data_IF_294567501992
#
_entry.id   IF_294567501992
#
_cell.length_a   1.000
_cell.length_b   1.000
_cell.length_c   1.000
_cell.angle_alpha   90.00
_cell.angle_beta   90.00
_cell.angle_gamma   90.00
#
_symmetry.space_group_name_H-M   'P 1'
#
loop_
_entity.id
_entity.type
_entity.pdbx_description
1 polymer ?
#
# COMPACT_ATOMS: atom_id res chain seq x y z
N UNK A 1 10.05 5.43 5.11
CA UNK A 1 8.93 4.28 4.41
C UNK A 1 9.65 3.28 3.79
N UNK A 2 8.74 1.79 3.42
CA UNK A 2 9.09 0.79 3.37
C UNK A 2 10.10 0.59 1.14
N UNK A 3 9.96 1.64 1.16
CA UNK A 3 10.70 1.80 -0.17
C UNK A 3 12.08 1.81 -0.61
N UNK A 4 12.16 2.45 0.90
CA UNK A 4 13.82 2.65 1.48
C UNK A 4 14.39 1.08 1.72
N UNK A 5 13.94 0.54 2.86
CA UNK A 5 13.82 -1.10 2.61
C UNK A 5 14.09 -2.35 1.56
N UNK A 6 13.04 -1.83 0.71
CA UNK A 6 13.06 -2.93 -0.55
C UNK A 6 14.33 -2.41 -1.93
N UNK A 7 14.96 -0.85 -1.56
CA UNK A 7 16.23 -0.61 -2.21
C UNK A 7 17.52 -0.99 -1.46
N UNK A 8 17.20 -0.69 0.23
CA UNK A 8 18.87 -1.52 0.53
C UNK A 8 19.01 -3.01 0.37
N UNK A 9 17.87 -3.66 0.10
CA UNK A 9 17.78 -5.30 0.46
C UNK A 9 18.37 -5.67 -1.24
N UNK A 10 18.77 -4.65 -2.05
CA UNK A 10 18.96 -4.86 -3.48
C UNK A 10 20.56 -4.27 -3.64
N UNK A 11 21.20 -4.00 -2.33
CA UNK A 11 22.42 -3.67 -2.21
C UNK A 11 23.31 -5.35 -2.51
N UNK A 12 24.42 -5.25 -2.82
CA UNK A 12 25.18 -6.52 -2.66
C UNK A 12 25.77 -6.40 -1.80
N UNK A 13 25.78 -8.03 -0.99
CA UNK A 13 26.03 -8.36 -0.14
C UNK A 13 27.49 -7.52 0.71
N UNK A 14 28.48 -7.28 -0.21
CA UNK A 14 29.55 -6.73 0.64
C UNK A 14 28.96 -5.42 0.79
N UNK A 15 28.39 -4.46 0.46
CA UNK A 15 27.56 -3.41 0.80
C UNK A 15 27.04 -3.49 2.09
N UNK A 16 25.93 -4.24 1.81
CA UNK A 16 25.29 -4.67 3.44
C UNK A 16 26.03 -4.97 4.75
N UNK A 17 27.49 -5.46 4.84
CA UNK A 17 27.80 -5.55 5.65
C UNK A 17 29.32 -5.07 5.87
N UNK A 18 29.18 -3.87 5.18
CA UNK A 18 30.60 -3.14 5.12
C UNK A 18 30.61 -2.26 6.41
N UNK A 19 29.20 -1.84 6.99
CA UNK A 19 29.49 -1.30 8.06
C UNK A 19 29.36 -1.98 9.47
N UNK A 20 29.97 -1.55 10.47
CA UNK A 20 29.01 -2.33 11.94
C UNK A 20 27.70 -1.32 11.89
N UNK A 21 26.87 -2.09 12.30
CA UNK A 21 25.24 -1.75 12.92
C UNK A 21 24.96 -2.29 13.99
N UNK A 22 25.89 -2.23 15.14
CA UNK A 22 25.86 -3.04 16.22
C UNK A 22 25.56 -2.13 17.29
N UNK A 23 25.31 -0.70 16.99
CA UNK A 23 24.63 0.60 17.65
C UNK A 23 23.46 0.91 16.96
N UNK A 24 22.79 0.39 15.97
CA UNK A 24 21.49 0.35 15.85
C UNK A 24 20.37 -0.78 16.68
N UNK A 25 19.07 0.17 17.35
CA UNK A 25 18.76 -0.37 18.25
C UNK A 25 17.15 -0.40 18.05
N UNK A 26 17.05 0.53 16.79
CA UNK A 26 15.52 0.90 16.58
C UNK A 26 15.83 0.72 15.33
N UNK A 27 14.77 0.80 14.53
CA UNK A 27 13.78 0.80 12.89
C UNK A 27 12.44 0.72 12.77
N UNK A 28 12.09 2.43 12.51
CA UNK A 28 10.79 2.57 12.59
C UNK A 28 10.06 2.73 11.10
N UNK A 29 9.25 2.57 11.08
CA UNK A 29 8.66 2.57 9.53
C UNK A 29 6.82 2.78 9.34
N UNK A 30 6.45 2.94 8.60
CA UNK A 30 5.15 3.59 8.14
C UNK A 30 5.17 4.46 6.69
N UNK A 31 3.74 4.78 6.85
CA UNK A 31 3.23 5.84 5.47
C UNK A 31 3.11 5.06 4.26
N UNK A 32 3.56 3.95 4.36
CA UNK A 32 3.45 3.04 2.91
C UNK A 32 3.15 1.72 3.40
N UNK A 33 2.25 1.00 2.94
CA UNK A 33 2.67 -0.76 2.87
C UNK A 33 4.09 -1.19 2.69
N UNK A 34 4.50 -2.46 3.98
CA UNK A 34 5.53 -3.11 3.53
C UNK A 34 5.16 -4.29 3.45
N UNK A 35 5.78 -4.66 1.97
CA UNK A 35 5.47 -6.68 1.56
C UNK A 35 6.11 -7.59 2.80
N UNK A 36 5.53 -8.17 2.90
CA UNK A 36 5.64 -9.31 4.24
C UNK A 36 7.46 -9.64 4.08
N UNK A 37 7.46 -9.83 2.80
CA UNK A 37 8.94 -10.50 2.42
C UNK A 37 9.38 -9.59 2.46
N UNK A 38 9.79 -8.33 2.13
CA UNK A 38 10.26 -6.98 2.08
C UNK A 38 10.93 -7.40 3.82
N UNK A 39 9.88 -7.23 4.24
CA UNK A 39 9.89 -7.16 6.38
C UNK A 39 10.69 -8.34 6.74
N UNK A 40 10.31 -9.70 6.09
CA UNK A 40 11.22 -10.83 6.92
C UNK A 40 13.17 -10.39 6.28
N UNK A 41 13.36 -9.94 5.18
CA UNK A 41 14.33 -9.94 4.50
C UNK A 41 15.41 -9.09 5.36
N UNK A 42 14.60 -8.04 6.10
CA UNK A 42 15.05 -7.11 6.74
C UNK A 42 15.21 -7.49 8.23
N UNK A 43 14.03 -8.40 8.90
CA UNK A 43 14.29 -8.35 10.12
C UNK A 43 15.45 -9.68 10.33
N UNK A 44 15.71 -10.31 8.93
CA UNK A 44 17.14 -11.58 8.88
C UNK A 44 18.06 -10.60 8.81
N UNK A 45 18.36 -9.07 8.29
CA UNK A 45 19.56 -8.83 8.37
C UNK A 45 19.90 -7.68 9.41
N UNK A 46 18.93 -6.77 9.75
CA UNK A 46 18.86 -6.43 10.62
C UNK A 46 18.69 -6.69 12.51
N UNK A 47 17.74 -8.03 12.59
CA UNK A 47 17.43 -8.53 13.66
C UNK A 47 15.72 -8.03 14.03
N UNK A 48 15.71 -8.19 15.50
CA UNK A 48 14.54 -7.87 15.72
C UNK A 48 14.19 -6.53 16.31
N UNK A 49 14.68 -5.66 15.49
CA UNK A 49 14.94 -3.56 15.64
C UNK A 49 13.63 -3.25 15.27
N UNK A 50 12.99 -4.19 14.35
CA UNK A 50 11.96 -3.38 13.07
C UNK A 50 10.26 -3.06 14.04
N UNK A 51 10.05 -1.85 13.63
CA UNK A 51 8.65 -1.29 14.43
C UNK A 51 8.01 -0.41 13.51
N UNK A 52 6.47 -1.20 13.01
CA UNK A 52 5.45 -0.45 12.33
C UNK A 52 4.74 0.65 12.94
N UNK A 53 4.34 1.36 12.50
CA UNK A 53 3.27 2.17 12.88
C UNK A 53 2.11 2.64 11.44
N UNK A 54 0.98 2.67 11.91
CA UNK A 54 -0.13 3.32 10.94
C UNK A 54 -0.51 4.28 11.64
N UNK A 55 -1.07 5.16 10.76
CA UNK A 55 -1.40 6.50 11.40
C UNK A 55 -1.84 7.74 9.99
N UNK A 56 -2.49 8.52 10.28
CA UNK A 56 -2.44 9.70 9.75
C UNK A 56 -2.53 11.18 10.46
N UNK A 57 -1.78 12.15 9.38
CA UNK A 57 -1.59 13.60 9.85
C UNK A 57 -3.16 14.31 10.51
N UNK A 58 -4.03 13.50 10.46
CA UNK A 58 -5.38 14.00 10.13
C UNK A 58 -5.74 13.73 11.85
N UNK A 59 -5.23 12.45 12.45
CA UNK A 59 -4.89 12.14 14.16
C UNK A 59 -5.91 11.77 14.17
N UNK A 60 -6.45 10.60 14.02
CA UNK A 60 -7.63 9.61 14.18
C UNK A 60 -7.48 8.92 14.76
N UNK A 61 -6.56 8.18 14.66
CA UNK A 61 -6.46 7.06 15.31
C UNK A 61 -4.61 6.60 15.06
N UNK A 62 -3.92 6.19 16.25
CA UNK A 62 -2.54 5.16 15.42
C UNK A 62 -2.10 3.77 16.32
N UNK A 63 -1.85 2.79 15.20
CA UNK A 63 -1.63 1.49 15.33
C UNK A 63 0.04 1.35 15.23
N UNK A 64 0.17 0.38 16.25
CA UNK A 64 1.98 0.26 16.18
C UNK A 64 2.28 -1.37 16.42
N UNK A 65 3.39 -1.93 16.31
CA UNK A 65 3.36 -2.98 16.18
C UNK A 65 5.33 -3.23 16.48
N UNK A 66 5.79 -4.00 17.47
CA UNK A 66 7.09 -4.33 17.16
C UNK A 66 7.62 -5.73 16.48
N UNK A 67 8.71 -5.85 16.18
CA UNK A 67 9.02 -7.28 15.40
C UNK A 67 8.18 -8.57 15.82
N UNK A 68 8.47 -8.78 16.98
CA UNK A 68 7.84 -10.12 17.24
C UNK A 68 5.97 -9.99 17.37
N UNK A 69 5.63 -8.92 17.51
CA UNK A 69 4.15 -9.02 17.39
C UNK A 69 3.66 -9.02 15.77
N UNK A 70 4.66 -8.70 14.98
CA UNK A 70 4.54 -8.51 13.14
C UNK A 70 4.78 -9.97 12.78
N UNK A 71 5.78 -11.10 13.66
CA UNK A 71 6.37 -12.18 13.55
C UNK A 71 5.13 -13.38 13.35
N UNK A 72 4.40 -13.14 14.67
CA UNK A 72 3.22 -13.92 15.01
C UNK A 72 1.85 -13.29 14.49
N UNK A 73 2.18 -12.16 13.55
CA UNK A 73 0.88 -11.85 13.24
C UNK A 73 1.20 -11.06 11.50
N UNK A 74 2.10 -11.63 10.34
CA UNK A 74 2.64 -11.23 9.54
C UNK A 74 1.67 -10.52 8.84
N UNK A 75 2.24 -9.26 7.68
CA UNK A 75 0.97 -8.55 7.35
C UNK A 75 0.73 -7.31 8.30
N UNK A 76 0.15 -7.44 9.76
CA UNK A 76 -0.75 -6.32 10.43
C UNK A 76 0.55 -4.62 10.11
N UNK A 77 -0.31 -4.37 10.40
CA UNK A 77 0.49 -2.65 10.93
C UNK A 77 0.24 -2.37 12.11
N UNK A 78 -0.07 -3.71 13.02
CA UNK A 78 0.22 -3.41 14.57
C UNK A 78 -1.79 -3.68 15.43
N UNK A 79 -1.43 -3.16 16.35
CA UNK A 79 -2.78 -2.81 17.28
C UNK A 79 -3.03 -1.77 17.22
N UNK A 80 -4.64 -1.03 17.59
CA UNK A 80 -4.57 -0.05 17.95
C UNK A 80 -4.38 0.67 19.51
N UNK A 81 -3.58 1.33 19.30
CA UNK A 81 -3.06 1.90 20.65
C UNK A 81 -3.22 3.37 21.07
N UNK A 82 -4.33 4.18 20.08
CA UNK A 82 -4.75 5.10 20.39
C UNK A 82 -5.98 5.38 19.49
N UNK A 83 -7.11 5.94 19.78
CA UNK A 83 -8.36 6.15 19.04
C UNK A 83 -9.50 4.66 18.87
N UNK A 84 -10.75 4.66 18.51
CA UNK A 84 -11.71 3.73 18.42
C UNK A 84 -11.46 3.91 17.12
N UNK A 85 -11.30 2.02 16.45
CA UNK A 85 -11.41 1.71 15.08
C UNK A 85 -12.87 1.22 15.27
N UNK A 86 -13.57 1.49 13.93
CA UNK A 86 -14.76 0.69 13.22
C UNK A 86 -14.42 0.38 11.81
N UNK A 87 -14.84 -1.07 11.42
CA UNK A 87 -14.38 -1.24 10.37
C UNK A 87 -15.78 -1.64 9.19
N UNK A 88 -16.33 -0.91 8.97
CA UNK A 88 -17.31 -0.77 8.12
C UNK A 88 -17.43 -1.11 6.85
N UNK A 89 -18.84 -1.26 6.15
CA UNK A 89 -19.39 -1.77 5.12
C UNK A 89 -20.05 0.10 4.75
N UNK A 90 -20.11 0.22 3.14
CA UNK A 90 -20.68 0.54 2.40
C UNK A 90 -21.93 1.69 2.82
N UNK A 91 -23.02 1.14 3.79
CA UNK A 91 -24.06 1.12 4.42
C UNK A 91 -23.79 1.66 5.78
N UNK A 92 -22.34 1.75 6.48
CA UNK A 92 -22.46 2.43 7.49
C UNK A 92 -22.60 1.07 8.58
N UNK A 93 -22.62 -0.10 8.26
CA UNK A 93 -22.62 -1.35 9.11
C UNK A 93 -21.20 -1.62 9.54
N UNK A 94 -21.58 -2.38 10.73
CA UNK A 94 -19.99 -2.79 11.13
C UNK A 94 -19.51 -4.56 10.73
N UNK A 95 -18.83 -4.61 10.39
CA UNK A 95 -18.40 -5.78 9.15
C UNK A 95 -17.88 -6.70 10.24
N UNK A 96 -17.90 -8.79 10.66
CA UNK A 96 -17.45 -9.43 10.83
C UNK A 96 -15.88 -8.89 10.89
N UNK A 97 -15.07 -9.48 11.75
CA UNK A 97 -13.63 -9.97 12.32
C UNK A 97 -13.13 -10.65 10.60
N UNK A 98 -12.09 -9.75 10.02
CA UNK A 98 -11.21 -10.82 9.00
C UNK A 98 -12.30 -10.32 7.61
N UNK A 99 -13.26 -9.16 7.78
CA UNK A 99 -13.81 -8.79 6.58
C UNK A 99 -13.69 -7.59 6.45
N UNK A 100 -12.65 -7.41 5.21
CA UNK A 100 -12.20 -5.90 4.83
C UNK A 100 -13.68 -5.15 4.46
N UNK A 101 -13.17 -3.62 5.15
CA UNK A 101 -14.09 -2.79 5.34
C UNK A 101 -13.40 -1.31 5.24
N UNK A 102 -14.09 0.06 4.62
CA UNK A 102 -13.48 0.87 4.72
C UNK A 102 -13.34 1.30 6.75
N UNK A 103 -12.30 2.06 7.08
CA UNK A 103 -11.67 2.00 8.68
C UNK A 103 -12.15 3.32 8.86
N UNK A 104 -13.11 3.54 9.94
CA UNK A 104 -13.76 4.66 10.14
C UNK A 104 -12.88 4.51 11.34
N UNK A 105 -12.42 5.78 12.26
CA UNK A 105 -12.23 6.17 13.60
C UNK A 105 -13.13 7.20 14.09
N UNK A 106 -12.82 7.14 15.66
CA UNK A 106 -13.53 8.33 16.54
C UNK A 106 -12.40 9.22 16.57
N UNK A 107 -12.87 10.26 16.15
CA UNK A 107 -11.93 11.47 16.07
C UNK A 107 -11.53 11.61 17.59
N UNK A 108 -10.16 12.40 17.69
CA UNK A 108 -9.34 12.47 19.18
C UNK A 108 -9.32 14.04 19.11
N UNK A 109 -9.52 14.53 17.31
CA UNK A 109 -9.26 16.13 17.55
C UNK A 109 -10.29 16.27 16.13
N UNK A 110 -10.92 17.32 16.01
CA UNK A 110 -11.28 17.80 14.47
C UNK A 110 -10.14 18.27 13.23
N UNK A 111 -10.06 18.10 12.68
CA UNK A 111 -9.25 18.39 11.22
C UNK A 111 -10.31 18.68 10.27
N UNK A 112 -9.67 20.10 8.84
CA UNK A 112 -10.26 20.13 8.03
C UNK A 112 -9.16 20.28 6.81
N UNK A 113 -9.26 19.42 5.41
CA UNK A 113 -8.60 20.00 4.36
C UNK A 113 -8.84 21.81 4.27
N UNK A 114 -7.52 22.33 4.38
CA UNK A 114 -7.25 23.55 3.02
C UNK A 114 -8.08 24.21 2.23
N UNK A 115 -8.86 24.43 2.15
CA UNK A 115 -9.82 25.17 1.50
C UNK A 115 -10.35 23.77 0.48
N UNK A 116 -10.90 22.98 0.83
CA UNK A 116 -11.86 21.72 0.62
C UNK A 116 -12.86 21.47 1.54
N UNK A 117 -14.00 22.04 1.65
CA UNK A 117 -14.99 21.64 2.02
C UNK A 117 -16.11 20.60 2.06
N UNK A 118 -15.67 19.99 0.67
CA UNK A 118 -16.67 18.84 0.17
C UNK A 118 -16.11 17.76 0.61
N UNK A 119 -14.05 17.42 0.49
CA UNK A 119 -13.54 16.51 0.99
C UNK A 119 -13.43 16.78 2.39
N UNK A 120 -13.39 17.50 3.03
CA UNK A 120 -13.72 17.65 4.69
C UNK A 120 -14.97 16.94 5.39
N UNK A 121 -15.77 17.40 4.55
CA UNK A 121 -17.74 16.65 4.89
C UNK A 121 -17.56 15.07 4.55
N UNK A 122 -16.86 14.31 3.58
CA UNK A 122 -16.26 13.42 3.15
C UNK A 122 -16.00 12.74 4.04
N UNK A 123 -15.03 12.96 4.81
CA UNK A 123 -14.01 12.44 5.54
C UNK A 123 -14.41 12.08 7.26
N UNK A 124 -16.00 12.78 7.05
CA UNK A 124 -16.85 12.28 8.36
C UNK A 124 -18.17 11.76 8.53
N UNK A 125 -18.31 10.81 9.00
CA UNK A 125 -20.20 10.46 9.07
C UNK A 125 -20.80 11.49 9.27
N UNK A 126 -22.11 11.36 8.79
CA UNK A 126 -23.22 12.16 8.77
C UNK A 126 -23.55 13.10 10.21
N UNK A 127 -23.58 12.30 11.06
CA UNK A 127 -23.35 12.68 12.54
C UNK A 127 -21.93 13.18 13.20
N UNK A 128 -21.20 13.43 12.22
CA UNK A 128 -19.95 13.32 12.82
C UNK A 128 -18.93 13.05 13.71
N UNK A 129 -19.70 11.38 14.16
CA UNK A 129 -18.88 10.60 15.36
C UNK A 129 -17.81 9.83 14.96
N UNK A 130 -17.73 9.76 13.28
CA UNK A 130 -16.43 9.13 13.01
C UNK A 130 -15.53 9.60 11.64
N UNK A 131 -14.78 9.58 11.43
CA UNK A 131 -13.59 10.19 10.23
C UNK A 131 -13.32 9.01 9.98
N UNK A 132 -12.79 9.08 8.64
CA UNK A 132 -11.64 8.44 7.54
C UNK A 132 -11.30 8.79 6.69
N UNK A 133 -10.10 7.87 6.44
CA UNK A 133 -8.97 8.79 5.32
C UNK A 133 -9.11 7.84 3.84
N UNK A 134 -10.61 7.16 4.35
CA UNK A 134 -10.73 5.92 3.31
C UNK A 134 -10.18 4.82 2.83
N UNK A 135 -8.65 4.36 4.06
CA UNK A 135 -8.10 3.90 4.15
C UNK A 135 -8.89 2.08 3.87
N UNK A 136 -8.73 1.11 3.29
CA UNK A 136 -9.40 -0.23 3.41
C UNK A 136 -8.29 -1.20 4.38
N UNK A 137 -9.44 -2.18 5.32
CA UNK A 137 -8.41 -3.20 6.21
C UNK A 137 -9.71 -3.95 6.70
N UNK A 138 -8.91 -4.50 7.54
CA UNK A 138 -9.78 -5.83 8.52
C UNK A 138 -9.21 -5.83 9.83
N UNK A 139 -9.87 -6.57 10.61
CA UNK A 139 -8.72 -7.05 12.44
C UNK A 139 -9.58 -8.42 12.36
N UNK A 140 -8.15 -8.73 13.26
CA UNK A 140 -8.23 -10.57 13.38
C UNK A 140 -8.80 -10.63 14.72
N UNK A 141 -9.01 -12.10 15.29
CA UNK A 141 -10.02 -12.07 16.64
C UNK A 141 -8.32 -11.52 17.55
N UNK A 142 -6.97 -11.02 17.24
CA UNK A 142 -6.55 -10.50 18.40
C UNK A 142 -6.31 -9.10 18.00
N UNK A 143 -7.05 -8.89 17.54
CA UNK A 143 -7.47 -7.12 17.50
C UNK A 143 -6.45 -6.97 16.66
N UNK A 144 -5.32 -6.94 15.87
CA UNK A 144 -4.60 -7.18 14.99
C UNK A 144 -4.90 -6.35 13.95
N UNK A 145 -4.69 -5.28 13.27
CA UNK A 145 -5.23 -4.64 12.28
C UNK A 145 -4.38 -4.91 10.78
N UNK A 146 -4.88 -4.59 9.72
CA UNK A 146 -4.64 -5.30 8.60
C UNK A 146 -5.34 -4.32 7.30
N UNK A 147 -4.46 -3.69 6.60
CA UNK A 147 -4.47 -3.02 6.02
C UNK A 147 -4.62 -3.51 4.29
N UNK A 148 -5.80 -3.33 3.20
CA UNK A 148 -5.88 -3.92 2.49
C UNK A 148 -5.41 -2.88 0.96
N UNK A 149 -6.01 -2.02 1.33
CA UNK A 149 -5.53 -0.24 0.27
C UNK A 149 -5.95 0.63 0.54
N UNK A 150 -6.50 1.64 -0.13
CA UNK A 150 -7.46 2.55 -0.56
C UNK A 150 -8.18 2.64 -0.89
N UNK A 151 -9.66 3.14 -0.51
CA UNK A 151 -11.43 3.03 -1.44
C UNK A 151 -10.73 3.66 -2.74
N UNK A 152 -9.85 4.81 -2.99
CA UNK A 152 -9.58 5.59 -4.16
C UNK A 152 -8.75 5.31 -5.32
N UNK A 153 -7.97 3.81 -4.49
CA UNK A 153 -7.09 2.81 -5.33
C UNK A 153 -7.79 1.50 -6.15
N UNK A 154 -9.00 1.39 -4.95
CA UNK A 154 -9.66 -0.08 -5.63
C UNK A 154 -10.25 -0.08 -6.97
N UNK A 155 -9.80 -1.12 -7.70
CA UNK A 155 -10.38 -1.59 -8.95
C UNK A 155 -11.82 -2.03 -9.04
N UNK A 156 -12.94 -1.66 -9.54
CA UNK A 156 -14.06 -2.30 -9.91
C UNK A 156 -14.00 -2.61 -11.27
N UNK A 157 -13.93 -3.96 -11.46
CA UNK A 157 -13.30 -4.96 -12.71
C UNK A 157 -14.48 -6.15 -13.05
N UNK A 158 -14.89 -5.69 -13.83
CA UNK A 158 -16.54 -6.94 -14.09
C UNK A 158 -17.74 -7.23 -12.60
N UNK A 159 -17.68 -6.23 -11.93
CA UNK A 159 -18.12 -6.13 -10.52
C UNK A 159 -17.46 -6.43 -9.31
N UNK A 160 -16.08 -6.93 -9.75
CA UNK A 160 -15.21 -7.06 -8.71
C UNK A 160 -14.03 -6.74 -8.14
N UNK A 161 -14.34 -5.96 -6.95
CA UNK A 161 -13.22 -5.40 -6.19
C UNK A 161 -11.79 -5.98 -6.13
N UNK A 162 -10.99 -4.93 -6.42
CA UNK A 162 -9.72 -5.45 -6.46
C UNK A 162 -9.19 -4.88 -5.72
N UNK A 163 -8.49 -4.87 -5.05
CA UNK A 163 -6.92 -4.42 -4.46
C UNK A 163 -5.58 -4.51 -4.97
N UNK A 164 -5.26 -3.80 -5.64
CA UNK A 164 -3.94 -3.08 -6.36
C UNK A 164 -2.42 -3.73 -5.66
N UNK A 165 -2.93 -3.44 -4.47
CA UNK A 165 -1.57 -3.66 -3.13
C UNK A 165 -1.45 -5.39 -2.89
N UNK A 166 -2.66 -6.09 -3.51
CA UNK A 166 -1.78 -7.63 -3.19
C UNK A 166 -0.70 -8.17 -4.67
N UNK A 167 -0.99 -7.34 -5.31
CA UNK A 167 -0.50 -7.26 -6.40
C UNK A 167 1.20 -6.71 -6.68
N UNK A 168 1.08 -5.50 -6.07
CA UNK A 168 1.92 -4.68 -5.88
C UNK A 168 3.34 -5.79 -5.10
N UNK A 169 2.58 -6.14 -3.90
CA UNK A 169 3.38 -7.10 -2.96
C UNK A 169 4.30 -8.09 -3.27
N UNK A 170 3.53 -8.25 -4.02
CA UNK A 170 4.23 -9.58 -4.81
C UNK A 170 5.33 -9.41 -6.15
N UNK A 171 4.59 -8.17 -7.19
CA UNK A 171 6.10 -7.47 -7.68
C UNK A 171 7.23 -7.21 -7.24
N UNK A 172 7.44 -5.98 -6.29
CA UNK A 172 7.99 -5.05 -5.61
C UNK A 172 9.30 -6.00 -5.29
N UNK A 173 9.48 -7.69 -4.48
CA UNK A 173 9.95 -8.17 -4.19
C UNK A 173 10.77 -9.07 -5.22
N UNK A 174 10.37 -8.55 -6.63
CA UNK A 174 10.38 -9.66 -7.80
C UNK A 174 11.79 -9.53 -8.26
N UNK A 175 12.91 -10.41 -8.10
CA UNK A 175 14.64 -10.11 -8.74
C UNK A 175 14.76 -9.14 -10.00
N UNK A 176 13.90 -9.36 -10.94
CA UNK A 176 13.77 -8.37 -11.83
C UNK A 176 13.32 -6.79 -11.80
N UNK A 177 12.52 -6.67 -10.66
CA UNK A 177 11.36 -5.55 -10.61
C UNK A 177 12.69 -4.83 -9.64
N UNK A 178 12.60 -3.18 -10.21
CA UNK A 178 13.23 -2.43 -9.40
C UNK A 178 12.15 -1.66 -8.42
N UNK A 179 11.10 -1.42 -9.13
CA UNK A 179 9.44 -1.04 -8.31
C UNK A 179 8.50 -0.90 -9.07
N UNK A 180 7.31 -0.94 -8.82
CA UNK A 180 6.21 -1.81 -9.23
C UNK A 180 5.01 -0.47 -8.72
N UNK A 181 3.40 0.14 -9.52
CA UNK A 181 2.81 0.25 -9.87
C UNK A 181 1.80 -0.48 -9.80
N UNK A 182 0.41 -0.39 -9.12
CA UNK A 182 -0.66 -1.17 -10.11
C UNK A 182 -2.04 -0.37 -9.87
N UNK A 183 -2.92 -0.54 -10.64
CA UNK A 183 -3.93 0.17 -11.07
C UNK A 183 -5.20 0.27 -12.23
N UNK A 184 -6.12 0.39 -11.56
CA UNK A 184 -7.10 0.19 -12.48
C UNK A 184 -7.08 1.35 -13.72
N UNK A 185 -7.02 0.72 -15.20
CA UNK A 185 -7.01 1.69 -16.38
C UNK A 185 -8.81 1.29 -16.84
N UNK A 186 -9.53 2.22 -17.91
CA UNK A 186 -10.52 1.88 -18.36
C UNK A 186 -10.88 0.86 -19.14
N UNK A 187 -11.77 -0.01 -19.37
CA UNK A 187 -12.04 -1.05 -20.04
C UNK A 187 -13.42 -1.24 -20.61
N UNK A 188 -13.57 -1.31 -21.47
CA UNK A 188 -15.40 -1.12 -21.96
C UNK A 188 -16.39 -1.93 -21.90
N UNK A 189 -15.80 -3.36 -21.42
CA UNK A 189 -17.01 -4.54 -21.28
C UNK A 189 -16.76 -4.43 -20.02
N UNK A 190 -15.32 -4.05 -18.81
CA UNK A 190 -15.19 -4.61 -17.38
C UNK A 190 -15.46 -3.28 -16.70
N UNK A 191 -15.92 -2.39 -17.38
CA UNK A 191 -15.55 -0.86 -16.71
C UNK A 191 -14.00 -0.28 -15.83
N UNK A 192 -13.11 -1.45 -15.62
CA UNK A 192 -11.83 -0.79 -15.34
C UNK A 192 -11.23 -2.45 -15.56
N UNK A 193 -9.82 -2.69 -15.97
CA UNK A 193 -9.00 -3.67 -16.00
C UNK A 193 -7.65 -3.42 -15.24
N UNK A 194 -6.80 -4.48 -14.74
CA UNK A 194 -5.95 -4.13 -13.74
C UNK A 194 -4.51 -3.99 -14.67
N UNK A 195 -3.97 -2.86 -14.45
CA UNK A 195 -2.64 -2.69 -15.31
C UNK A 195 -1.30 -2.37 -14.16
N UNK A 196 -0.31 -3.13 -14.88
CA UNK A 196 0.93 -2.89 -13.97
C UNK A 196 1.70 -1.75 -14.57
N UNK A 197 2.20 -0.91 -13.61
CA UNK A 197 3.72 -0.28 -14.61
C UNK A 197 4.63 -0.85 -13.71
N UNK A 198 5.78 -0.88 -14.48
CA UNK A 198 6.66 -1.73 -14.04
C UNK A 198 8.16 -0.92 -14.44
N UNK A 199 8.86 -0.44 -12.90
CA UNK A 199 10.17 -0.33 -13.43
C UNK A 199 11.76 -1.23 -13.29
N UNK A 200 12.23 -1.92 -14.33
CA UNK A 200 13.12 -3.15 -14.63
C UNK A 200 14.48 -2.61 -13.42
N UNK A 201 14.98 -3.47 -12.84
CA UNK A 201 16.25 -3.52 -12.30
C UNK A 201 17.44 -3.04 -13.48
N UNK A 202 18.51 -2.01 -13.50
CA UNK A 202 19.13 -1.96 -14.34
C UNK A 202 19.79 -3.12 -15.13
N UNK A 203 20.09 -2.73 -16.27
CA UNK A 203 20.50 -3.64 -17.38
C UNK A 203 19.45 -4.83 -17.31
N UNK A 204 17.89 -5.13 -17.10
CA UNK A 204 17.05 -5.73 -17.43
C UNK A 204 16.10 -4.67 -18.24
N UNK A 205 15.73 -5.08 -19.47
CA UNK A 205 14.95 -5.19 -20.60
C UNK A 205 13.22 -4.93 -19.95
N UNK A 206 12.15 -4.07 -20.40
CA UNK A 206 11.13 -4.21 -19.97
C UNK A 206 10.80 -4.70 -21.75
N UNK A 207 10.62 -6.13 -21.61
CA UNK A 207 9.99 -7.06 -22.83
C UNK A 207 9.28 -8.14 -22.57
N UNK A 208 8.87 -8.37 -23.60
CA UNK A 208 7.87 -9.31 -24.22
C UNK A 208 7.94 -10.84 -23.01
N UNK A 209 9.31 -10.56 -23.11
CA UNK A 209 10.06 -12.25 -22.00
C UNK A 209 9.52 -12.02 -20.75
N UNK A 210 10.19 -10.53 -20.65
CA UNK A 210 9.75 -10.05 -18.51
C UNK A 210 8.19 -10.02 -18.54
N UNK A 211 7.41 -9.41 -19.63
CA UNK A 211 6.29 -9.80 -19.14
C UNK A 211 5.55 -10.90 -18.87
N UNK A 212 6.11 -11.69 -19.81
CA UNK A 212 5.82 -13.43 -19.40
C UNK A 212 5.87 -13.90 -18.77
N UNK A 213 7.00 -13.77 -17.76
CA UNK A 213 7.60 -13.83 -16.56
C UNK A 213 7.04 -13.95 -15.58
N UNK A 214 6.88 -12.49 -15.26
CA UNK A 214 5.93 -11.50 -14.13
C UNK A 214 4.58 -12.36 -14.40
N UNK A 215 3.92 -12.38 -15.52
CA UNK A 215 2.26 -12.45 -15.30
C UNK A 215 2.22 -13.96 -15.20
N UNK A 216 3.38 -15.01 -15.32
CA UNK A 216 3.41 -16.46 -15.15
C UNK A 216 3.92 -16.51 -13.69
N UNK A 217 4.77 -15.97 -12.84
CA UNK A 217 4.82 -15.46 -11.83
C UNK A 217 3.20 -15.16 -10.59
N UNK A 218 3.27 -14.22 -10.90
CA UNK A 218 2.09 -13.32 -10.78
C UNK A 218 0.76 -14.36 -10.80
N UNK A 219 0.30 -15.44 -11.65
CA UNK A 219 -0.84 -16.22 -11.67
C UNK A 219 -0.41 -17.92 -11.00
N UNK A 220 0.64 -17.78 -10.10
CA UNK A 220 0.89 -18.75 -9.24
C UNK A 220 0.44 -18.17 -7.44
N UNK A 221 0.30 -17.28 -7.64
CA UNK A 221 -0.27 -16.23 -6.02
C UNK A 221 -1.74 -15.76 -6.13
N UNK A 222 -1.71 -15.52 -7.56
CA UNK A 222 -2.97 -14.29 -7.39
C UNK A 222 -4.35 -15.21 -8.58
N UNK A 223 -5.66 -15.31 -8.09
CA UNK A 223 -6.94 -15.40 -8.94
C UNK A 223 -6.84 -14.22 -10.28
N UNK A 224 -6.98 -15.10 -11.99
CA UNK A 224 -6.97 -14.48 -12.66
C UNK A 224 -7.42 -13.52 -13.00
N UNK A 225 -8.34 -12.83 -11.71
CA UNK A 225 -8.95 -11.46 -11.91
C UNK A 225 -8.21 -9.96 -11.41
N UNK A 226 -7.22 -10.59 -10.56
CA UNK A 226 -6.27 -9.66 -10.15
C UNK A 226 -5.02 -9.66 -10.71
N UNK A 227 -4.40 -10.27 -11.26
CA UNK A 227 -3.19 -10.08 -12.59
C UNK A 227 -3.88 -9.12 -13.58
N UNK A 228 -2.71 -8.26 -13.97
CA UNK A 228 -2.59 -7.24 -15.07
C UNK A 228 -3.06 -8.21 -16.33
N UNK A 229 -3.59 -7.70 -17.17
CA UNK A 229 -4.38 -7.74 -18.15
C UNK A 229 -2.90 -7.07 -18.99
N UNK A 230 -2.13 -6.17 -18.64
CA UNK A 230 -0.71 -5.50 -19.65
C UNK A 230 0.05 -4.92 -18.44
N UNK A 231 1.34 -5.33 -18.67
CA UNK A 231 2.34 -4.53 -18.14
C UNK A 231 2.97 -3.74 -19.13
N UNK A 232 3.24 -2.12 -18.47
CA UNK A 232 4.23 -1.02 -18.69
C UNK A 232 5.24 -0.59 -18.35
N UNK A 233 6.54 -0.53 -19.22
CA UNK A 233 7.52 -0.45 -18.76
C UNK A 233 7.70 1.41 -18.50
N UNK A 234 9.13 1.81 -17.01
CA UNK A 234 9.15 2.79 -17.24
C UNK A 234 10.37 3.29 -16.62
N UNK A 235 11.47 4.04 -17.02
CA UNK A 235 12.74 4.10 -16.20
C UNK A 235 12.91 4.30 -15.05
N UNK A 236 11.86 5.17 -14.69
CA UNK A 236 11.31 5.67 -13.06
C UNK A 236 9.81 5.83 -13.08
N UNK A 237 9.78 5.12 -11.81
CA UNK A 237 8.26 5.05 -11.13
C UNK A 237 8.44 6.57 -10.14
N UNK A 238 7.32 7.44 -10.34
CA UNK A 238 6.96 8.56 -9.59
C UNK A 238 6.73 8.72 -8.28
N UNK A 239 7.79 9.14 -6.77
CA UNK A 239 7.43 8.79 -5.74
C UNK A 239 7.43 10.56 -5.19
N UNK A 240 6.84 11.00 -4.65
CA UNK A 240 7.15 11.70 -3.49
C UNK A 240 8.59 12.00 -2.84
N UNK A 241 9.13 12.90 -2.14
CA UNK A 241 10.20 13.36 -1.89
C UNK A 241 10.49 12.35 -0.77
N UNK A 242 9.49 12.07 -0.04
CA UNK A 242 8.70 11.25 1.24
C UNK A 242 9.26 9.62 0.81
N UNK A 243 9.35 9.42 -0.11
CA UNK A 243 9.89 7.84 -1.06
C UNK A 243 8.12 7.74 -1.04
N UNK A 244 7.29 7.95 -0.89
CA UNK A 244 5.46 7.42 -0.89
C UNK A 244 5.23 7.34 -2.62
N UNK A 245 4.65 6.63 -3.00
CA UNK A 245 4.25 6.43 -4.45
C UNK A 245 3.37 7.43 -4.91
N UNK A 246 3.45 7.84 -5.99
CA UNK A 246 2.20 8.62 -6.63
C UNK A 246 1.84 8.13 -7.35
N UNK A 247 0.90 7.13 -7.67
CA UNK A 247 0.36 6.26 -8.23
C UNK A 247 -0.82 7.19 -8.90
N UNK A 248 -1.38 8.12 -8.20
CA UNK A 248 -2.46 9.08 -9.17
C UNK A 248 -1.66 9.60 -10.32
N UNK A 249 -0.47 10.22 -10.81
CA UNK A 249 0.20 10.34 -11.36
C UNK A 249 0.49 9.77 -12.74
N UNK A 250 0.65 8.34 -12.48
CA UNK A 250 0.61 7.73 -13.45
C UNK A 250 -0.68 6.90 -13.86
N UNK A 251 -1.75 7.16 -13.21
CA UNK A 251 -3.12 6.57 -13.42
C UNK A 251 -3.82 7.72 -14.41
N UNK A 252 -3.66 8.61 -14.21
CA UNK A 252 -4.03 9.67 -14.87
C UNK A 252 -3.76 10.03 -16.14
N UNK A 253 -2.38 9.15 -16.60
CA UNK A 253 -1.91 9.59 -17.99
C UNK A 253 -3.09 8.36 -18.79
N UNK A 254 -3.56 7.53 -17.99
CA UNK A 254 -3.95 6.16 -18.92
C UNK A 254 -5.47 6.64 -18.89
N UNK A 255 -6.10 8.07 -18.10
CA UNK A 255 -7.21 8.29 -18.01
C UNK A 255 -7.71 9.38 -19.17
N UNK A 256 -6.65 10.03 -19.59
CA UNK A 256 -6.65 10.94 -20.34
C UNK A 256 -7.08 12.45 -19.55
N UNK A 257 -6.37 12.29 -18.29
CA UNK A 257 -7.08 13.12 -17.33
C UNK A 257 -5.49 14.09 -16.91
N UNK A 258 -5.94 15.47 -17.54
CA UNK A 258 -5.01 16.13 -17.47
C UNK A 258 -4.20 16.26 -15.96
N UNK A 259 -3.02 15.73 -15.62
CA UNK A 259 -2.09 16.23 -14.55
C UNK A 259 -1.87 17.39 -13.90
N UNK A 260 -1.60 18.19 -14.88
CA UNK A 260 -1.60 19.61 -14.59
C UNK A 260 -2.08 20.54 -13.81
N UNK A 261 -3.12 19.98 -13.94
CA UNK A 261 -4.39 20.60 -12.78
C UNK A 261 -4.09 19.96 -11.37
N UNK A 262 -3.56 19.12 -11.22
CA UNK A 262 -3.82 18.33 -9.52
C UNK A 262 -2.03 19.11 -9.11
N UNK A 263 -1.17 20.02 -9.83
CA UNK A 263 -0.44 20.64 -8.90
C UNK A 263 -0.56 21.70 -8.27
N UNK A 264 -2.26 22.21 -7.92
CA UNK A 264 -2.51 23.33 -7.05
C UNK A 264 -3.32 22.84 -6.31
N UNK A 265 -2.48 21.78 -5.71
CA UNK A 265 -3.08 21.49 -4.15
C UNK A 265 -2.38 21.23 -2.99
#
# INVERSE_FOLDING_TARGET
VPTMFSRMLKLSEKEKYMYDLSSHKYAIHGAAPCPEKVKHQMIDWWGPIIYEYYGATEAFGFAYCNTQEWLDHPGTVGKIVSGELAVLDDNMKELPLGEPGTLWFKPTSEFEYFNDSERTSEAYSEDKKLTTVWDVGYTDSDGYLYLTDRKTFMIISGGVNIYPQECEDLLIPHPKVFDAAVFGVPNDDLGEEVKAVIQPIEGIAGDEKLTNELLDYLSQHLSRQKIPRSIDYIDKIPRLPTGKLYKRLLRDKYWGRDSSKIIKQ
#
